data_IF_139717073538
#
_entry.id   IF_139717073538
#
_cell.length_a   1.000
_cell.length_b   1.000
_cell.length_c   1.000
_cell.angle_alpha   90.00
_cell.angle_beta   90.00
_cell.angle_gamma   90.00
#
_symmetry.space_group_name_H-M   'P 1'
#
loop_
_entity.id
_entity.type
_entity.pdbx_description
1 polymer ?
#
# COMPACT_ATOMS: atom_id res chain seq x y z
N UNK A 1 -31.84 -28.06 -11.30
CA UNK A 1 -31.77 -26.34 -12.09
C UNK A 1 -30.56 -26.72 -12.57
N UNK A 2 -30.25 -26.21 -13.72
CA UNK A 2 -29.53 -25.81 -14.62
C UNK A 2 -28.91 -24.81 -14.28
N UNK A 3 -27.53 -24.40 -14.06
CA UNK A 3 -26.46 -23.53 -13.52
C UNK A 3 -26.14 -22.80 -14.93
N UNK A 4 -26.73 -21.71 -14.65
CA UNK A 4 -26.04 -20.84 -15.80
C UNK A 4 -24.69 -20.42 -16.32
N UNK A 5 -24.62 -20.89 -17.88
CA UNK A 5 -23.62 -21.05 -18.25
C UNK A 5 -22.24 -20.03 -18.21
N UNK A 6 -22.60 -19.19 -17.17
CA UNK A 6 -21.13 -18.10 -17.19
C UNK A 6 -21.06 -17.59 -15.39
N UNK A 7 -21.26 -18.30 -14.85
CA UNK A 7 -20.26 -18.79 -13.31
C UNK A 7 -18.72 -19.86 -13.37
N UNK A 8 -17.66 -18.93 -13.52
CA UNK A 8 -16.31 -19.49 -12.87
C UNK A 8 -16.81 -19.97 -11.78
N UNK A 9 -15.82 -21.35 -11.61
CA UNK A 9 -15.40 -21.84 -10.41
C UNK A 9 -14.38 -21.05 -9.67
N UNK A 10 -15.16 -20.93 -8.30
CA UNK A 10 -13.63 -20.47 -7.64
C UNK A 10 -12.41 -21.12 -7.22
N UNK A 11 -10.96 -20.46 -7.90
CA UNK A 11 -9.73 -21.79 -7.81
C UNK A 11 -9.16 -21.10 -6.64
N UNK A 12 -8.10 -20.99 -6.77
CA UNK A 12 -6.75 -20.59 -5.96
C UNK A 12 -6.17 -19.65 -6.46
N UNK A 13 -6.36 -18.55 -7.74
CA UNK A 13 -6.03 -17.81 -8.71
C UNK A 13 -7.02 -17.06 -7.76
N UNK A 14 -8.07 -16.81 -7.73
CA UNK A 14 -9.33 -15.84 -7.29
C UNK A 14 -8.82 -15.86 -5.80
N UNK A 15 -8.79 -16.67 -4.99
CA UNK A 15 -8.23 -16.26 -3.69
C UNK A 15 -6.63 -15.34 -3.44
N UNK A 16 -5.72 -15.44 -4.49
CA UNK A 16 -4.90 -14.45 -4.23
C UNK A 16 -4.85 -13.34 -4.98
N UNK A 17 -6.00 -13.13 -5.85
CA UNK A 17 -6.40 -12.07 -6.45
C UNK A 17 -7.29 -11.08 -5.43
N UNK A 18 -7.95 -12.00 -4.77
CA UNK A 18 -9.06 -11.31 -3.45
C UNK A 18 -7.94 -10.82 -2.48
N UNK A 19 -6.99 -11.98 -2.30
CA UNK A 19 -5.90 -11.26 -0.92
C UNK A 19 -5.46 -10.27 -1.13
N UNK A 20 -4.90 -10.10 -2.64
CA UNK A 20 -4.26 -8.98 -2.87
C UNK A 20 -4.93 -7.80 -3.00
N UNK A 21 -6.49 -7.46 -3.45
CA UNK A 21 -7.08 -6.58 -3.27
C UNK A 21 -7.52 -6.11 -2.07
N UNK A 22 -7.74 -6.99 -0.40
CA UNK A 22 -7.63 -7.06 0.77
C UNK A 22 -6.43 -6.18 1.31
N UNK A 23 -5.20 -6.84 0.68
CA UNK A 23 -4.24 -5.94 1.50
C UNK A 23 -4.10 -4.03 0.95
N UNK A 24 -3.91 -4.16 -0.59
CA UNK A 24 -4.04 -3.06 -1.47
C UNK A 24 -4.78 -1.78 -0.49
N UNK A 25 -6.62 -2.65 -0.28
CA UNK A 25 -7.06 -1.48 0.18
C UNK A 25 -7.02 -0.87 2.22
N UNK A 26 -6.74 -1.97 2.40
CA UNK A 26 -6.31 -1.74 4.11
C UNK A 26 -4.83 -0.56 3.69
N UNK A 27 -3.34 -0.94 3.41
CA UNK A 27 -2.40 -0.36 3.22
C UNK A 27 -2.98 1.30 2.67
N UNK A 28 -3.73 1.46 1.75
CA UNK A 28 -4.13 2.67 1.31
C UNK A 28 -5.31 3.30 2.00
N UNK A 29 -5.77 2.72 2.83
CA UNK A 29 -6.72 3.40 3.41
C UNK A 29 -6.32 3.25 4.80
N UNK A 30 -4.99 3.50 5.26
CA UNK A 30 -4.12 3.38 6.15
C UNK A 30 -4.56 4.29 7.55
N UNK A 31 -5.03 5.81 7.26
CA UNK A 31 -5.19 6.45 7.79
C UNK A 31 -6.42 6.78 8.76
N UNK A 32 -7.58 5.65 8.56
CA UNK A 32 -8.79 5.89 8.91
C UNK A 32 -8.41 4.83 10.54
N UNK A 33 -7.45 4.05 10.27
CA UNK A 33 -7.16 3.24 11.89
C UNK A 33 -6.01 4.00 12.32
N UNK A 34 -5.60 5.45 12.57
CA UNK A 34 -5.14 6.48 13.06
C UNK A 34 -6.23 6.79 13.71
N UNK A 35 -7.51 7.10 13.62
CA UNK A 35 -9.05 7.59 14.28
C UNK A 35 -9.48 6.43 15.13
N UNK A 36 -9.74 5.38 14.63
CA UNK A 36 -10.20 4.13 15.55
C UNK A 36 -10.14 4.38 17.27
N UNK A 37 -11.46 3.98 17.49
CA UNK A 37 -11.37 4.56 19.14
C UNK A 37 -10.47 3.05 20.05
N UNK A 38 -10.40 3.40 21.03
CA UNK A 38 -8.99 2.48 21.61
C UNK A 38 -7.76 2.26 21.18
N UNK A 39 -7.17 3.20 20.01
CA UNK A 39 -5.70 2.80 19.20
C UNK A 39 -5.42 4.50 19.85
N UNK A 40 -5.55 5.53 20.40
CA UNK A 40 -5.10 6.79 20.42
C UNK A 40 -3.68 6.99 21.41
N UNK A 41 -3.20 6.05 22.30
CA UNK A 41 -2.26 6.06 23.01
C UNK A 41 -0.97 5.58 22.00
N UNK A 42 -1.39 4.17 21.06
CA UNK A 42 -0.70 3.39 20.41
C UNK A 42 -0.37 4.51 19.10
N UNK A 43 -0.79 5.76 18.87
CA UNK A 43 -0.64 6.78 17.58
C UNK A 43 0.24 8.02 18.20
N UNK A 44 0.68 8.05 19.13
CA UNK A 44 1.58 9.02 19.76
C UNK A 44 3.00 9.10 19.26
N UNK A 45 3.47 8.26 18.07
CA UNK A 45 4.45 7.94 17.39
C UNK A 45 4.84 7.74 15.87
N UNK A 46 3.25 9.25 15.56
CA UNK A 46 3.23 9.26 14.04
C UNK A 46 2.42 8.35 13.14
N UNK A 47 2.02 7.30 14.35
CA UNK A 47 1.16 5.98 13.33
C UNK A 47 2.23 4.92 13.27
N UNK A 48 3.15 5.07 12.99
CA UNK A 48 4.09 3.94 12.67
C UNK A 48 4.02 2.49 14.10
N UNK A 49 3.64 2.84 14.42
CA UNK A 49 3.64 1.11 15.50
C UNK A 49 1.90 0.69 14.78
N UNK A 50 1.52 1.26 14.42
CA UNK A 50 0.01 1.01 14.15
C UNK A 50 0.32 0.17 12.34
N UNK A 51 1.00 1.05 11.88
CA UNK A 51 1.65 0.74 10.19
C UNK A 51 2.19 -0.52 10.06
N UNK A 52 3.45 -0.88 11.40
CA UNK A 52 4.31 -2.59 11.30
C UNK A 52 3.52 -3.26 11.96
N UNK A 53 2.20 -2.63 12.95
CA UNK A 53 1.44 -3.89 13.33
C UNK A 53 0.17 -4.62 12.20
N UNK A 54 0.04 -3.34 11.60
CA UNK A 54 -1.13 -3.69 10.55
C UNK A 54 -0.65 -4.61 8.94
N UNK A 55 0.89 -4.26 8.89
CA UNK A 55 1.79 -5.23 7.98
C UNK A 55 2.24 -6.59 9.12
N UNK A 56 2.36 -6.78 10.06
CA UNK A 56 2.22 -7.98 10.44
C UNK A 56 0.92 -8.59 10.47
N UNK A 57 0.00 -8.57 10.48
CA UNK A 57 -1.43 -9.13 11.11
C UNK A 57 -1.57 -9.56 9.11
N UNK A 58 -1.71 -8.43 8.22
CA UNK A 58 -1.66 -8.89 6.81
C UNK A 58 -0.26 -9.98 6.28
N UNK A 59 0.53 -9.78 6.65
CA UNK A 59 1.95 -11.22 6.40
C UNK A 59 1.18 -12.34 7.12
N UNK A 60 0.81 -12.57 8.46
CA UNK A 60 0.37 -13.64 8.66
C UNK A 60 -0.94 -14.10 8.17
N UNK A 61 -1.64 -13.52 7.63
CA UNK A 61 -2.76 -13.40 7.29
C UNK A 61 -2.68 -13.80 5.40
N UNK A 62 -1.56 -13.23 4.37
CA UNK A 62 -1.37 -14.15 3.43
C UNK A 62 -0.38 -15.48 3.51
N UNK A 63 0.16 -15.41 4.64
CA UNK A 63 1.49 -16.75 4.59
C UNK A 63 -0.05 -18.22 5.67
N UNK A 64 -1.25 -17.65 5.49
CA UNK A 64 -2.08 -18.64 5.55
C UNK A 64 -2.83 -19.51 4.28
N UNK A 65 -2.74 -18.95 3.24
CA UNK A 65 -2.50 -19.03 1.74
C UNK A 65 -1.49 -19.76 1.09
N UNK A 66 -1.60 -20.93 0.31
CA UNK A 66 -0.76 -21.44 -0.21
C UNK A 66 -0.57 -20.94 -1.94
N UNK A 67 0.63 -19.95 -1.89
CA UNK A 67 1.22 -19.04 -2.83
C UNK A 67 1.09 -17.46 -2.36
N UNK A 68 0.59 -16.91 -1.31
CA UNK A 68 0.27 -15.87 -0.68
C UNK A 68 1.16 -15.32 -0.28
N UNK A 69 2.48 -15.74 0.27
CA UNK A 69 3.88 -15.47 0.81
C UNK A 69 4.56 -14.47 -0.41
N UNK A 70 4.47 -13.28 0.51
CA UNK A 70 5.24 -12.04 -0.26
C UNK A 70 4.36 -10.68 -0.78
N UNK A 71 3.16 -11.16 -0.99
CA UNK A 71 1.78 -10.98 -1.63
C UNK A 71 1.76 -8.69 -0.84
N UNK A 72 2.51 -9.14 0.44
CA UNK A 72 2.59 -7.47 0.75
C UNK A 72 3.64 -6.91 0.62
N UNK A 73 4.76 -7.56 0.48
CA UNK A 73 5.95 -7.17 -0.12
C UNK A 73 5.54 -6.53 -1.36
N UNK A 74 5.36 -7.00 -1.99
CA UNK A 74 4.61 -6.68 -3.70
C UNK A 74 3.69 -5.37 -3.47
N UNK A 75 2.56 -5.57 -3.27
CA UNK A 75 1.87 -4.73 -2.77
C UNK A 75 2.44 -3.25 -2.50
N UNK A 76 3.02 -2.99 -1.53
CA UNK A 76 4.07 -1.85 -0.46
C UNK A 76 5.12 -1.22 -2.01
N UNK A 77 5.32 -2.13 -2.45
CA UNK A 77 6.13 -1.56 -3.64
C UNK A 77 5.58 -0.83 -4.80
N UNK A 78 4.57 -1.76 -4.98
CA UNK A 78 3.54 -0.74 -5.77
C UNK A 78 3.15 0.38 -5.56
N UNK A 79 2.50 0.63 -4.32
CA UNK A 79 1.86 1.57 -3.54
C UNK A 79 3.56 2.57 -3.54
N UNK A 80 4.82 2.60 -3.39
CA UNK A 80 5.68 3.31 -3.38
C UNK A 80 6.01 3.57 -4.42
N UNK A 81 5.91 2.54 -5.71
CA UNK A 81 5.72 3.31 -7.33
C UNK A 81 4.97 4.06 -7.60
N UNK A 82 3.18 4.23 -7.30
CA UNK A 82 2.93 5.34 -7.74
C UNK A 82 2.51 6.04 -7.15
N UNK A 83 3.02 6.13 -5.98
CA UNK A 83 3.61 7.68 -5.34
C UNK A 83 4.54 8.36 -5.97
N UNK A 84 5.28 7.45 -6.22
CA UNK A 84 6.87 8.30 -6.87
C UNK A 84 6.59 8.79 -8.18
N UNK A 85 5.84 8.23 -9.25
CA UNK A 85 5.56 8.87 -9.98
C UNK A 85 4.33 9.85 -10.16
N UNK A 86 3.38 9.77 -9.44
CA UNK A 86 2.32 10.82 -8.68
C UNK A 86 3.25 12.21 -8.11
N UNK A 87 4.12 11.98 -7.61
CA UNK A 87 5.04 12.79 -6.79
C UNK A 87 6.00 13.54 -8.10
N UNK A 88 6.16 13.02 -9.22
CA UNK A 88 6.80 14.16 -10.08
C UNK A 88 6.35 14.98 -11.41
N UNK A 89 5.32 15.20 -11.03
CA UNK A 89 4.17 16.19 -11.76
C UNK A 89 4.18 17.68 -11.77
N UNK A 90 4.27 18.00 -10.44
CA UNK A 90 4.22 19.28 -10.50
C UNK A 90 5.28 20.00 -9.32
N UNK A 91 6.71 19.73 -9.68
CA UNK A 91 8.06 20.11 -8.92
C UNK A 91 8.50 20.87 -9.99
N UNK A 92 8.22 22.73 -9.95
CA UNK A 92 8.65 23.62 -9.99
C UNK A 92 10.47 23.68 -10.20
N UNK A 93 10.69 23.35 -11.22
CA UNK A 93 12.03 22.99 -11.54
C UNK A 93 12.79 25.16 -11.68
N UNK A 94 12.73 25.31 -10.78
CA UNK A 94 13.03 27.05 -10.67
C UNK A 94 14.56 26.19 -11.12
N UNK A 95 14.90 26.79 -11.99
CA UNK A 95 16.43 26.87 -12.59
C UNK A 95 17.53 27.94 -11.52
N UNK A 96 18.04 27.54 -10.37
CA UNK A 96 19.73 27.57 -9.86
C UNK A 96 20.13 28.40 -10.52
N UNK A 97 19.90 29.67 -11.12
CA UNK A 97 20.54 30.70 -11.65
C UNK A 97 22.06 30.67 -10.88
N UNK A 98 23.03 30.61 -11.45
CA UNK A 98 24.07 30.59 -10.76
C UNK A 98 24.58 31.61 -10.93
N UNK A 99 25.25 32.52 -9.51
CA UNK A 99 25.82 34.05 -9.29
C UNK A 99 26.60 33.79 -10.60
N UNK A 100 26.76 34.51 -11.36
CA UNK A 100 28.51 35.08 -12.10
C UNK A 100 28.72 35.95 -11.29
N UNK A 101 30.19 35.58 -10.92
CA UNK A 101 31.15 36.51 -10.26
C UNK A 101 31.61 36.89 -10.93
N UNK A 102 31.57 38.69 -11.56
CA UNK A 102 32.17 39.44 -12.58
C UNK A 102 33.52 39.36 -11.60
N UNK A 103 35.29 39.37 -12.09
CA UNK A 103 36.12 39.78 -11.31
C UNK A 103 37.18 40.89 -12.52
N UNK A 104 37.35 42.06 -12.17
CA UNK A 104 37.84 43.33 -12.80
C UNK A 104 39.04 42.83 -12.51
#
# INVERSE_FOLDING_TARGET
MPLSPNKTQWNDEHTLILLRSIVLSTLSNRASFYSTPGLEGVNEHGGDRIHKKIQQLLKQLCGTVPGGQGIVEEVMKDIKRTKKERGQGVGNSMEKKRKIKDEE
#
